data_IF_318194015757
#
_entry.id   IF_318194015757
#
_cell.length_a   1.000
_cell.length_b   1.000
_cell.length_c   1.000
_cell.angle_alpha   90.00
_cell.angle_beta   90.00
_cell.angle_gamma   90.00
#
_symmetry.space_group_name_H-M   'P 1'
#
loop_
_entity.id
_entity.type
_entity.pdbx_description
1 polymer ?
#
# COMPACT_ATOMS: atom_id res chain seq x y z
N UNK A 1 19.48 -4.07 6.73
CA UNK A 1 19.04 -4.96 6.00
C UNK A 1 17.53 -3.93 4.69
N UNK A 2 17.90 -4.48 3.77
CA UNK A 2 16.64 -3.55 3.19
C UNK A 2 15.71 -4.18 3.52
N UNK A 3 15.05 -5.10 3.91
CA UNK A 3 13.97 -5.55 3.85
C UNK A 3 13.30 -4.82 5.69
N UNK A 4 12.88 -3.76 6.26
CA UNK A 4 12.75 -3.28 7.37
C UNK A 4 12.38 -3.95 8.52
N UNK A 5 13.33 -3.91 9.24
CA UNK A 5 12.89 -5.12 10.42
C UNK A 5 11.34 -4.29 11.39
N UNK A 6 10.99 -5.07 12.61
CA UNK A 6 9.56 -4.12 13.08
C UNK A 6 10.02 -2.65 13.52
N UNK A 7 11.35 -2.86 14.20
CA UNK A 7 11.26 -1.44 14.50
C UNK A 7 12.16 -0.60 13.67
N UNK A 8 12.51 -1.02 12.34
CA UNK A 8 13.02 0.31 11.70
C UNK A 8 11.60 0.77 10.67
N UNK A 9 10.86 -0.58 10.49
CA UNK A 9 9.42 0.12 10.26
C UNK A 9 8.36 0.93 10.44
N UNK A 10 8.44 0.50 12.30
CA UNK A 10 7.54 1.55 12.90
C UNK A 10 8.69 3.15 12.64
N UNK A 11 9.78 2.96 13.17
CA UNK A 11 10.76 3.78 12.77
C UNK A 11 9.74 5.24 11.21
N UNK A 12 10.60 4.57 10.74
CA UNK A 12 10.18 5.03 9.35
C UNK A 12 8.49 6.23 9.69
N UNK A 13 7.37 5.08 10.28
CA UNK A 13 6.13 5.35 10.22
C UNK A 13 6.34 6.82 11.34
N UNK A 14 7.38 6.52 12.24
CA UNK A 14 7.15 8.04 13.26
C UNK A 14 7.94 9.08 12.75
N UNK A 15 9.04 8.76 11.95
CA UNK A 15 9.96 9.77 11.14
C UNK A 15 8.78 10.71 9.70
N UNK A 16 7.94 9.87 9.48
CA UNK A 16 6.60 9.98 8.26
C UNK A 16 5.79 11.33 9.33
N UNK A 17 4.95 10.60 9.99
CA UNK A 17 4.41 11.54 11.47
C UNK A 17 4.97 12.87 11.52
N UNK A 18 5.96 12.61 12.11
CA UNK A 18 7.04 13.94 12.67
C UNK A 18 7.51 14.81 11.52
N UNK A 19 7.83 13.98 10.38
CA UNK A 19 8.38 15.18 9.00
C UNK A 19 7.32 15.69 8.56
N UNK A 20 5.90 15.23 8.35
CA UNK A 20 4.72 15.39 7.84
C UNK A 20 4.72 15.05 6.28
N UNK A 21 5.51 13.89 6.20
CA UNK A 21 5.16 13.35 4.88
C UNK A 21 4.82 12.10 4.81
N UNK A 22 5.00 11.12 3.80
CA UNK A 22 4.32 9.57 3.66
C UNK A 22 4.90 9.19 2.73
N UNK A 23 5.13 7.54 3.19
CA UNK A 23 5.62 6.92 2.66
C UNK A 23 5.10 6.40 1.29
N UNK A 24 5.11 6.39 -0.35
CA UNK A 24 4.22 5.72 -1.02
C UNK A 24 4.35 4.08 -1.03
N UNK A 25 3.26 3.91 -1.10
CA UNK A 25 3.18 2.13 -0.89
C UNK A 25 2.52 1.65 -2.45
N UNK A 26 3.11 0.99 -3.27
CA UNK A 26 3.60 0.32 -4.74
C UNK A 26 2.81 -0.78 -4.43
N UNK A 27 1.52 -0.92 -5.09
CA UNK A 27 1.06 -2.23 -5.29
C UNK A 27 2.04 -3.19 -6.84
N UNK A 28 2.22 -3.97 -6.27
CA UNK A 28 2.91 -4.86 -7.52
C UNK A 28 2.56 -6.10 -7.27
N UNK A 29 2.90 -6.94 -8.82
CA UNK A 29 1.52 -8.00 -8.69
C UNK A 29 3.06 -9.55 -9.66
N UNK A 30 4.05 -9.16 -9.75
CA UNK A 30 4.98 -9.55 -10.22
C UNK A 30 6.81 -9.84 -10.11
N UNK A 31 7.28 -9.88 -10.29
CA UNK A 31 8.98 -9.88 -9.63
C UNK A 31 9.50 -8.36 -10.71
N UNK A 32 8.81 -7.94 -11.58
CA UNK A 32 8.96 -6.93 -12.54
C UNK A 32 8.47 -5.62 -12.07
N UNK A 33 7.55 -5.95 -11.57
CA UNK A 33 6.86 -4.38 -11.27
C UNK A 33 7.13 -4.16 -9.58
N UNK A 34 7.81 -5.43 -8.75
CA UNK A 34 8.22 -5.17 -7.34
C UNK A 34 9.68 -4.85 -7.90
N UNK A 35 10.99 -5.19 -8.37
CA UNK A 35 11.80 -4.18 -9.07
C UNK A 35 11.94 -2.93 -9.49
N UNK A 36 10.67 -2.74 -10.30
CA UNK A 36 10.42 -1.55 -10.80
C UNK A 36 10.16 -0.47 -9.54
N UNK A 37 9.45 -0.88 -8.12
CA UNK A 37 9.34 -0.15 -7.71
C UNK A 37 10.32 0.12 -6.54
N UNK A 38 11.19 -0.97 -6.26
CA UNK A 38 12.85 -1.06 -5.19
C UNK A 38 13.71 0.08 -5.88
N UNK A 39 13.52 0.00 -7.43
CA UNK A 39 14.27 1.06 -8.34
C UNK A 39 13.76 2.52 -8.01
N UNK A 40 12.72 3.08 -8.21
CA UNK A 40 11.90 3.89 -7.87
C UNK A 40 11.98 4.84 -6.62
N UNK A 41 12.56 3.94 -5.49
CA UNK A 41 12.65 4.19 -4.64
C UNK A 41 13.90 4.55 -3.91
N UNK A 42 14.82 3.64 -4.79
CA UNK A 42 16.73 4.13 -4.66
C UNK A 42 16.61 5.22 -5.12
N UNK A 43 16.05 5.56 -6.36
CA UNK A 43 16.53 6.58 -7.01
C UNK A 43 16.25 7.60 -6.69
N UNK A 44 14.60 8.13 -5.89
CA UNK A 44 13.95 8.78 -5.10
C UNK A 44 14.90 9.16 -3.49
N UNK A 45 16.07 8.29 -3.54
CA UNK A 45 16.43 8.12 -1.83
C UNK A 45 15.84 7.76 -0.77
N UNK A 46 14.60 7.43 -1.01
CA UNK A 46 12.95 7.41 0.21
C UNK A 46 13.32 6.09 0.28
N UNK A 47 13.29 5.50 1.60
CA UNK A 47 12.43 4.07 2.07
C UNK A 47 10.80 4.41 1.38
N UNK A 48 10.50 3.07 0.97
CA UNK A 48 8.80 2.83 1.02
C UNK A 48 8.20 1.89 1.62
N UNK A 49 7.32 1.53 1.27
CA UNK A 49 6.49 0.55 0.87
C UNK A 49 5.74 -0.38 0.20
N UNK A 50 5.98 -1.82 -0.31
CA UNK A 50 5.75 -2.60 -1.45
C UNK A 50 4.62 -3.67 -0.87
N UNK A 51 3.65 -3.62 -1.33
CA UNK A 51 2.22 -3.64 -1.00
C UNK A 51 1.52 -5.12 -2.48
N UNK A 52 0.69 -5.71 -1.58
CA UNK A 52 0.04 -7.01 -2.46
C UNK A 52 -1.02 -6.77 -2.30
N UNK A 53 -2.51 -6.78 -3.06
CA UNK A 53 -3.33 -6.83 -2.89
C UNK A 53 -3.97 -8.66 -3.46
N UNK A 54 -4.95 -9.19 -2.97
CA UNK A 54 -5.43 -10.05 -2.64
C UNK A 54 -5.46 -10.68 -4.28
N UNK A 55 -5.93 -10.01 -5.04
CA UNK A 55 -5.86 -10.14 -6.35
C UNK A 55 -4.67 -10.08 -7.34
N UNK A 56 -3.50 -9.40 -6.73
CA UNK A 56 -2.46 -9.25 -7.30
C UNK A 56 -1.22 -10.30 -6.95
N UNK A 57 -1.63 -11.37 -5.10
CA UNK A 57 -0.92 -11.88 -4.63
C UNK A 57 -1.74 -13.49 -5.12
N UNK A 58 -2.92 -12.98 -5.96
CA UNK A 58 -3.91 -14.65 -6.48
C UNK A 58 -2.97 -14.87 -7.86
N UNK A 59 -2.67 -13.73 -8.68
CA UNK A 59 -2.07 -13.76 -9.97
C UNK A 59 -0.84 -13.90 -9.97
N UNK A 60 0.02 -13.71 -9.08
CA UNK A 60 1.47 -13.65 -8.93
C UNK A 60 1.82 -15.58 -8.93
N UNK A 61 0.46 -16.47 -7.81
CA UNK A 61 0.81 -18.03 -7.61
C UNK A 61 0.20 -18.27 -8.89
N UNK A 62 0.05 -17.75 -9.96
CA UNK A 62 -0.31 -18.02 -11.76
C UNK A 62 -1.60 -18.45 -12.00
N UNK A 63 -2.38 -17.73 -13.07
CA UNK A 63 -3.79 -17.71 -13.33
C UNK A 63 -4.35 -19.16 -12.87
N UNK A 64 -3.82 -20.38 -13.21
CA UNK A 64 -4.17 -21.49 -12.37
C UNK A 64 -4.47 -22.29 -11.15
N UNK A 65 -3.49 -21.97 -10.60
CA UNK A 65 -3.15 -22.48 -9.28
C UNK A 65 -3.78 -21.07 -8.50
N UNK A 66 -4.16 -19.82 -8.64
CA UNK A 66 -4.76 -18.76 -7.58
C UNK A 66 -4.82 -19.08 -5.61
N UNK A 67 -3.67 -19.31 -5.61
CA UNK A 67 -3.13 -19.72 -4.02
C UNK A 67 -3.14 -18.15 -3.78
N UNK A 68 -3.69 -17.39 -3.30
CA UNK A 68 -3.27 -15.98 -2.67
C UNK A 68 -1.91 -16.02 -1.69
N UNK A 69 -2.34 -16.69 -0.73
CA UNK A 69 -1.16 -17.04 0.20
C UNK A 69 0.38 -17.43 -0.33
N UNK A 70 0.08 -18.38 -1.13
CA UNK A 70 1.66 -18.48 -1.93
C UNK A 70 1.99 -17.65 -2.50
N UNK A 71 0.95 -16.84 -3.20
CA UNK A 71 1.27 -15.68 -4.31
C UNK A 71 2.26 -14.79 -3.42
N UNK A 72 1.02 -14.37 -2.50
CA UNK A 72 1.98 -13.13 -1.76
C UNK A 72 3.68 -13.57 -1.08
N UNK A 73 3.27 -15.01 -0.68
CA UNK A 73 4.78 -15.38 0.21
C UNK A 73 5.59 -15.60 -1.00
N UNK A 74 5.79 -15.84 -2.24
CA UNK A 74 7.01 -16.15 -2.87
C UNK A 74 7.62 -14.72 -3.14
N UNK A 75 6.59 -13.23 -3.76
CA UNK A 75 6.54 -12.15 -3.77
C UNK A 75 7.34 -11.78 -2.72
N UNK A 76 7.15 -11.47 -1.69
CA UNK A 76 7.79 -11.29 0.04
C UNK A 76 9.35 -11.90 0.04
N UNK A 77 9.17 -13.32 -0.25
CA UNK A 77 10.53 -14.08 -0.46
C UNK A 77 11.03 -12.91 -1.73
N UNK A 78 10.78 -13.15 -2.44
CA UNK A 78 11.87 -12.67 -3.50
C UNK A 78 12.15 -11.06 -3.25
N UNK A 79 11.24 -10.51 -3.05
CA UNK A 79 11.90 -9.14 -2.45
C UNK A 79 12.84 -9.41 -0.78
N UNK A 80 12.92 -10.06 -0.08
CA UNK A 80 13.33 -10.18 0.92
C UNK A 80 15.05 -10.90 -0.03
N UNK A 81 14.93 -11.36 -1.01
CA UNK A 81 16.46 -11.74 -2.16
C UNK A 81 16.81 -10.72 -2.50
N UNK A 82 16.14 -9.99 -3.41
CA UNK A 82 16.59 -8.82 -4.38
C UNK A 82 16.69 -7.24 -3.42
N UNK A 83 15.86 -6.91 -2.78
CA UNK A 83 15.94 -5.76 -1.88
C UNK A 83 17.26 -5.01 -1.53
N UNK A 84 17.75 -6.14 -1.13
CA UNK A 84 19.14 -5.91 -0.51
C UNK A 84 20.47 -5.65 -0.79
N UNK A 85 20.30 -5.57 -2.52
CA UNK A 85 21.17 -4.87 -3.56
C UNK A 85 20.73 -3.00 -3.36
N UNK A 86 19.65 -2.78 -3.07
CA UNK A 86 19.10 -1.07 -2.85
C UNK A 86 19.36 -0.39 -1.42
N UNK A 87 19.75 0.76 -1.38
CA UNK A 87 20.12 1.13 -0.17
C UNK A 87 18.78 2.08 0.24
N UNK A 88 18.13 1.54 0.32
CA UNK A 88 16.63 2.15 0.94
C UNK A 88 15.89 1.32 2.12
N UNK A 89 15.43 1.20 3.01
CA UNK A 89 14.43 0.67 3.29
C UNK A 89 12.97 0.31 3.48
N UNK A 90 12.36 -1.63 2.94
CA UNK A 90 10.82 -1.49 2.50
C UNK A 90 10.09 -2.05 3.47
N UNK A 91 9.37 -1.34 3.62
CA UNK A 91 8.05 -2.31 3.87
C UNK A 91 7.14 -2.94 3.37
N UNK A 92 7.01 -4.59 3.76
CA UNK A 92 6.64 -5.41 2.50
C UNK A 92 4.44 -5.70 3.91
N UNK A 93 3.61 -5.08 2.84
CA UNK A 93 2.34 -4.92 3.33
C UNK A 93 1.73 -5.74 2.24
N UNK A 94 0.73 -6.58 2.99
CA UNK A 94 -0.70 -6.54 2.31
C UNK A 94 -2.06 -5.79 2.29
N UNK A 95 -2.25 -5.61 1.04
CA UNK A 95 -3.36 -4.42 0.99
C UNK A 95 -4.84 -5.24 0.71
N UNK A 96 -5.13 -4.09 1.27
CA UNK A 96 -7.41 -4.69 0.87
C UNK A 96 -7.07 -6.24 1.33
N UNK A 97 -7.70 -6.56 2.34
CA UNK A 97 -8.11 -8.18 2.70
C UNK A 97 -9.76 -7.64 3.05
N UNK A 98 -10.83 -7.81 2.09
CA UNK A 98 -12.13 -7.91 2.57
C UNK A 98 -12.56 -9.24 3.38
N UNK A 99 -14.06 -9.12 4.07
CA UNK A 99 -14.54 -10.18 5.39
C UNK A 99 -14.28 -11.65 4.62
N UNK A 100 -14.51 -11.27 2.94
CA UNK A 100 -14.68 -13.09 2.63
C UNK A 100 -12.84 -13.59 2.32
N UNK A 101 -11.54 -12.77 2.42
CA UNK A 101 -10.92 -13.57 1.94
C UNK A 101 -10.47 -13.71 3.40
N UNK A 102 -10.39 -13.18 4.28
CA UNK A 102 -10.14 -13.17 5.53
C UNK A 102 -9.61 -14.67 5.96
N UNK A 103 -10.40 -15.48 5.37
CA UNK A 103 -9.73 -16.85 5.86
C UNK A 103 -8.45 -17.68 4.91
N UNK A 104 -8.93 -17.12 3.88
CA UNK A 104 -8.16 -17.40 3.01
C UNK A 104 -7.24 -16.69 2.52
N UNK A 105 -6.74 -15.26 3.19
CA UNK A 105 -5.58 -14.67 3.03
C UNK A 105 -4.83 -14.09 3.72
N UNK A 106 -5.67 -13.23 4.73
CA UNK A 106 -4.36 -12.41 5.89
C UNK A 106 -4.76 -13.50 7.01
N UNK A 107 -5.18 -14.57 7.59
CA UNK A 107 -5.57 -15.14 8.73
C UNK A 107 -4.37 -16.37 8.53
N UNK A 108 -4.16 -16.61 7.33
CA UNK A 108 -3.43 -18.18 7.01
C UNK A 108 -2.13 -17.28 6.96
N UNK A 109 -1.75 -15.61 6.47
CA UNK A 109 -0.46 -14.93 6.67
C UNK A 109 -0.24 -14.62 7.91
N UNK A 110 -0.98 -13.83 8.52
CA UNK A 110 -0.59 -13.66 9.75
C UNK A 110 -0.46 -15.19 10.96
N UNK A 111 -1.27 -16.25 10.56
CA UNK A 111 -0.87 -17.59 11.49
C UNK A 111 0.77 -17.87 10.95
N UNK A 112 1.09 -17.85 9.47
CA UNK A 112 2.57 -18.25 8.85
C UNK A 112 3.63 -16.96 9.92
N UNK A 113 3.34 -15.80 9.63
CA UNK A 113 3.75 -14.39 10.41
C UNK A 113 4.25 -15.48 12.04
N UNK A 114 3.29 -15.27 12.89
CA UNK A 114 3.72 -16.06 13.81
C UNK A 114 4.16 -16.97 14.42
N UNK A 115 4.21 -18.23 12.97
CA UNK A 115 4.99 -19.12 13.35
C UNK A 115 6.70 -18.84 13.09
N UNK A 116 6.63 -18.44 12.19
CA UNK A 116 7.99 -17.99 11.81
C UNK A 116 8.95 -17.08 12.99
N UNK A 117 8.27 -16.35 13.87
CA UNK A 117 7.90 -15.67 15.38
C UNK A 117 8.70 -16.79 16.12
N UNK A 118 7.91 -17.63 16.27
CA UNK A 118 8.00 -18.49 17.42
C UNK A 118 9.29 -19.50 17.10
N UNK A 119 9.78 -19.58 15.51
CA UNK A 119 10.86 -20.74 15.16
C UNK A 119 11.93 -19.30 14.99
N UNK A 120 12.45 -18.10 15.78
CA UNK A 120 13.46 -17.26 15.74
C UNK A 120 13.66 -16.88 14.29
N UNK A 121 12.68 -16.78 13.29
CA UNK A 121 13.33 -15.99 11.86
C UNK A 121 11.81 -14.80 12.20
N UNK A 122 13.09 -13.80 11.38
CA UNK A 122 12.15 -12.62 11.21
C UNK A 122 10.94 -12.74 10.09
N UNK A 123 9.75 -11.58 10.79
CA UNK A 123 8.43 -11.76 10.06
C UNK A 123 9.06 -11.56 8.45
N UNK A 124 8.13 -12.06 7.78
CA UNK A 124 7.79 -11.97 6.03
C UNK A 124 7.44 -10.62 5.81
N UNK A 125 6.37 -10.26 6.87
CA UNK A 125 5.95 -8.73 6.16
C UNK A 125 5.77 -7.73 7.31
N UNK A 126 5.77 -6.56 7.38
CA UNK A 126 6.12 -5.38 8.10
C UNK A 126 4.43 -5.35 8.44
N UNK A 127 3.48 -5.05 7.64
CA UNK A 127 1.88 -4.87 8.15
C UNK A 127 0.82 -5.53 7.14
N UNK A 128 -0.32 -5.80 7.64
CA UNK A 128 -1.72 -6.39 7.01
C UNK A 128 -2.53 -5.17 6.92
N UNK A 129 -3.31 -5.72 6.11
CA UNK A 129 -4.37 -4.91 5.88
C UNK A 129 -5.67 -5.43 6.08
N UNK A 130 -6.23 -5.43 7.02
CA UNK A 130 -8.14 -5.23 6.76
C UNK A 130 -9.09 -4.60 6.45
N UNK A 131 -9.59 -4.80 5.42
CA UNK A 131 -10.72 -3.95 4.69
C UNK A 131 -11.93 -4.13 5.52
N UNK A 132 -12.48 -2.90 6.35
CA UNK A 132 -13.70 -3.28 6.70
C UNK A 132 -15.10 -2.53 6.39
N UNK A 133 -14.27 -2.20 5.16
CA UNK A 133 -15.65 -0.88 4.39
C UNK A 133 -17.08 -1.69 3.96
N UNK A 134 -16.99 -3.04 4.17
CA UNK A 134 -18.26 -3.78 3.58
C UNK A 134 -18.79 -4.48 4.83
N UNK A 135 -18.67 -3.98 5.90
CA UNK A 135 -19.12 -4.66 7.38
C UNK A 135 -19.52 -2.85 8.05
N UNK A 136 -20.84 -3.34 9.38
CA UNK A 136 -20.82 -1.83 10.12
C UNK A 136 -19.56 -1.71 11.25
N UNK A 137 -19.68 -0.76 11.46
CA UNK A 137 -18.24 -0.32 12.59
C UNK A 137 -18.24 -1.19 13.70
N UNK A 138 -19.09 -1.73 14.20
CA UNK A 138 -19.69 -3.11 15.23
C UNK A 138 -18.53 -4.21 14.84
N UNK A 139 -19.37 -4.55 13.81
CA UNK A 139 -18.16 -5.84 13.35
C UNK A 139 -17.16 -5.42 12.59
N UNK A 140 -16.43 -4.29 12.39
CA UNK A 140 -15.43 -4.01 11.74
C UNK A 140 -14.19 -3.97 12.87
N UNK A 141 -14.91 -3.21 14.03
CA UNK A 141 -14.08 -3.28 15.29
C UNK A 141 -14.02 -4.91 16.11
N UNK A 142 -15.25 -4.95 16.02
CA UNK A 142 -14.49 -6.91 16.73
C UNK A 142 -13.27 -7.95 15.93
N UNK A 143 -13.54 -7.51 14.47
CA UNK A 143 -12.44 -8.31 13.44
C UNK A 143 -11.53 -7.52 13.72
N UNK A 144 -11.06 -6.29 13.60
CA UNK A 144 -9.93 -5.66 14.10
C UNK A 144 -9.56 -5.93 15.46
N UNK A 145 -10.35 -6.50 16.21
CA UNK A 145 -9.95 -6.53 17.86
C UNK A 145 -9.53 -8.09 17.22
N UNK A 146 -9.75 -9.20 16.76
CA UNK A 146 -9.34 -10.57 16.86
C UNK A 146 -7.90 -10.31 15.68
N UNK A 147 -7.71 -9.47 14.95
CA UNK A 147 -6.88 -9.43 14.13
C UNK A 147 -5.48 -8.75 14.86
N UNK A 148 -5.41 -7.76 15.32
CA UNK A 148 -4.77 -6.89 16.35
C UNK A 148 -3.89 -8.18 16.92
N UNK A 149 -4.45 -9.09 18.44
CA UNK A 149 -3.30 -9.73 18.56
C UNK A 149 -2.74 -10.63 18.24
N UNK A 150 -3.18 -11.04 16.66
CA UNK A 150 -2.98 -12.19 15.60
C UNK A 150 -1.53 -11.11 14.96
N UNK A 151 -1.54 -9.89 15.00
CA UNK A 151 -0.67 -8.96 13.89
C UNK A 151 0.52 -8.89 15.48
N UNK A 152 0.32 -8.67 16.42
CA UNK A 152 1.40 -8.66 17.43
C UNK A 152 2.46 -9.67 18.01
N UNK A 153 1.23 -11.12 17.89
CA UNK A 153 2.21 -12.02 17.67
C UNK A 153 2.87 -12.34 16.25
N UNK A 154 2.74 -12.24 15.38
CA UNK A 154 3.57 -12.39 14.00
C UNK A 154 4.25 -10.73 14.09
N UNK A 155 4.52 -9.57 14.69
CA UNK A 155 5.35 -8.95 14.50
C UNK A 155 5.16 -7.63 13.67
N UNK A 156 3.70 -7.56 13.43
CA UNK A 156 3.64 -6.94 12.06
C UNK A 156 2.78 -6.18 12.27
N UNK A 157 2.40 -4.53 11.42
CA UNK A 157 1.32 -3.85 12.34
C UNK A 157 0.31 -3.77 11.43
N UNK A 158 -1.14 -3.55 12.03
CA UNK A 158 -2.45 -3.98 11.48
C UNK A 158 -2.79 -2.35 11.41
N UNK A 159 -3.29 -2.95 9.53
CA UNK A 159 -4.30 -1.64 9.09
C UNK A 159 -5.56 -1.91 8.77
N UNK A 160 -6.57 -1.15 9.68
CA UNK A 160 -8.20 -1.06 9.41
C UNK A 160 -8.29 0.17 8.66
N UNK A 161 -9.34 -0.15 7.56
CA UNK A 161 -10.08 0.83 7.20
C UNK A 161 -11.79 1.51 7.86
N UNK A 162 -11.99 2.92 8.45
CA UNK A 162 -12.82 3.38 8.95
C UNK A 162 -13.61 3.85 7.60
N UNK A 163 -15.10 3.96 7.16
CA UNK A 163 -15.61 4.51 6.57
C UNK A 163 -15.74 3.30 5.39
N UNK A 164 -15.79 3.92 3.77
CA UNK A 164 -16.10 4.24 2.68
C UNK A 164 -15.50 4.14 1.76
N UNK A 165 -14.39 3.69 1.14
CA UNK A 165 -13.89 4.60 -0.19
C UNK A 165 -14.63 4.56 -1.18
N UNK A 166 -14.78 5.26 -2.19
CA UNK A 166 -15.46 5.02 -3.60
C UNK A 166 -14.53 4.05 -4.78
N UNK A 167 -15.59 4.01 -5.73
CA UNK A 167 -14.96 3.35 -7.08
C UNK A 167 -14.84 2.21 -6.97
N UNK A 168 -13.95 1.58 -8.10
CA UNK A 168 -13.63 0.22 -7.88
C UNK A 168 -12.35 -0.26 -7.72
N UNK A 169 -11.94 -1.25 -6.90
CA UNK A 169 -10.73 -1.90 -6.51
C UNK A 169 -10.76 -3.37 -6.41
N UNK A 170 -9.81 -4.22 -7.71
CA UNK A 170 -9.74 -5.72 -7.64
C UNK A 170 -11.48 -5.82 -8.21
N UNK A 171 -11.98 -5.33 -8.94
CA UNK A 171 -13.05 -5.80 -9.45
C UNK A 171 -14.58 -5.47 -8.38
N UNK A 172 -14.38 -4.81 -7.57
CA UNK A 172 -15.36 -4.35 -6.64
C UNK A 172 -15.71 -3.21 -6.26
N UNK A 173 -16.92 -3.08 -6.26
CA UNK A 173 -17.65 -1.43 -7.09
C UNK A 173 -18.37 -1.17 -5.73
N UNK A 174 -17.21 0.21 -5.76
CA UNK A 174 -18.82 1.12 -3.53
C UNK A 174 -19.30 2.16 -4.73
N UNK A 175 -19.92 2.38 -4.14
CA UNK A 175 -21.55 2.99 -4.31
C UNK A 175 -21.39 4.42 -3.69
N UNK A 176 -21.25 5.86 -4.31
CA UNK A 176 -20.97 6.68 -3.80
C UNK A 176 -22.76 7.01 -2.97
N UNK A 177 -22.29 7.27 -1.79
CA UNK A 177 -23.54 7.36 -0.62
C UNK A 177 -22.24 8.59 0.74
N UNK A 178 -23.09 8.41 1.47
CA UNK A 178 -22.65 9.31 2.49
C UNK A 178 -21.60 8.48 3.43
N UNK A 179 -21.35 7.27 3.52
CA UNK A 179 -20.08 6.37 3.85
C UNK A 179 -19.09 6.98 3.69
N UNK A 180 -19.18 7.91 2.60
CA UNK A 180 -17.11 8.21 1.59
C UNK A 180 -16.65 9.00 2.61
N UNK A 181 -17.21 9.62 4.14
CA UNK A 181 -16.45 10.36 5.15
C UNK A 181 -16.61 9.65 6.01
N UNK A 182 -15.14 9.65 6.91
CA UNK A 182 -14.86 8.57 8.41
C UNK A 182 -15.48 9.95 9.01
N UNK A 183 -16.05 9.72 10.42
CA UNK A 183 -16.33 10.59 11.33
C UNK A 183 -15.46 10.30 12.44
N UNK A 184 -15.77 11.28 13.82
CA UNK A 184 -15.29 11.38 14.86
C UNK A 184 -15.41 10.29 15.90
N UNK A 185 -16.58 9.35 15.42
CA UNK A 185 -17.81 8.53 16.36
C UNK A 185 -16.48 7.65 16.03
N UNK A 186 -16.31 7.12 14.53
CA UNK A 186 -15.67 6.23 13.70
C UNK A 186 -14.16 6.29 14.46
N UNK A 187 -13.54 7.17 14.43
CA UNK A 187 -12.17 7.45 15.30
C UNK A 187 -11.97 7.20 16.63
N UNK A 188 -13.19 7.68 17.43
CA UNK A 188 -13.34 7.51 18.98
C UNK A 188 -13.67 5.71 19.12
N UNK A 189 -14.31 5.18 18.45
CA UNK A 189 -14.56 3.92 18.41
C UNK A 189 -13.50 2.72 18.34
N UNK A 190 -12.70 3.45 17.19
CA UNK A 190 -11.39 2.59 16.76
C UNK A 190 -10.23 2.73 18.07
N UNK A 191 -10.45 3.57 18.66
CA UNK A 191 -9.41 4.04 19.76
C UNK A 191 -9.92 3.42 21.12
N UNK A 192 -10.52 3.07 21.60
CA UNK A 192 -11.54 2.73 22.73
C UNK A 192 -11.39 1.06 22.16
N UNK A 193 -11.72 0.71 21.07
CA UNK A 193 -11.27 -0.81 20.99
C UNK A 193 -9.84 -0.88 20.72
N UNK A 194 -9.16 -0.75 20.18
CA UNK A 194 -7.86 -1.05 19.50
C UNK A 194 -6.83 -0.77 20.40
N UNK A 195 -7.18 0.67 21.88
CA UNK A 195 -6.25 1.16 22.15
C UNK A 195 -5.34 2.12 21.89
N UNK A 196 -4.15 2.56 22.10
CA UNK A 196 -3.54 3.92 21.32
C UNK A 196 -2.19 2.92 21.22
N UNK A 197 -1.77 1.93 20.87
CA UNK A 197 -0.64 1.34 20.56
C UNK A 197 -0.13 0.54 21.83
N UNK A 198 -0.74 0.32 22.94
CA UNK A 198 -0.38 -0.36 23.80
C UNK A 198 -0.53 -1.89 23.67
N UNK A 199 -1.56 -2.28 22.67
CA UNK A 199 -1.92 -3.84 22.22
C UNK A 199 -1.32 -4.12 20.93
N UNK A 200 -0.04 -2.84 20.64
CA UNK A 200 0.19 -3.07 18.91
C UNK A 200 0.00 -1.78 18.29
N UNK A 201 1.05 -1.55 17.83
CA UNK A 201 0.24 -0.53 16.42
C UNK A 201 -0.43 -0.80 15.50
N UNK A 202 -1.38 0.10 14.87
CA UNK A 202 -2.21 0.15 14.35
C UNK A 202 -2.11 1.11 13.01
N UNK A 203 -2.69 1.18 11.87
CA UNK A 203 -2.89 2.36 11.08
C UNK A 203 -4.49 2.58 10.68
N UNK A 204 -4.74 3.68 10.48
CA UNK A 204 -6.08 3.80 10.30
C UNK A 204 -6.29 4.22 8.63
N UNK A 205 -6.77 3.51 7.62
CA UNK A 205 -7.03 4.12 6.17
C UNK A 205 -8.52 5.12 6.38
N UNK A 206 -8.66 6.50 6.69
CA UNK A 206 -9.52 7.23 6.74
C UNK A 206 -10.08 7.53 5.35
N UNK A 207 -11.50 8.01 5.45
CA UNK A 207 -12.27 7.82 4.20
C UNK A 207 -12.32 9.70 4.47
N UNK A 208 -12.68 10.13 3.27
CA UNK A 208 -12.14 12.05 3.19
C UNK A 208 -12.67 12.12 2.21
N UNK A 209 -13.59 11.62 1.14
CA UNK A 209 -13.35 12.07 -0.04
C UNK A 209 -13.25 11.42 -1.23
N UNK A 210 -11.74 10.34 -0.98
CA UNK A 210 -10.79 9.76 -1.22
C UNK A 210 -11.58 8.63 -2.00
N UNK A 211 -11.16 8.03 -3.30
CA UNK A 211 -11.94 7.46 -4.58
C UNK A 211 -10.74 6.55 -5.36
N UNK A 212 -11.25 5.02 -5.59
CA UNK A 212 -10.47 4.14 -6.39
C UNK A 212 -10.29 4.40 -7.84
N UNK A 213 -9.41 3.78 -8.52
CA UNK A 213 -9.98 4.19 -10.07
C UNK A 213 -9.24 5.36 -10.42
N UNK A 214 -9.32 5.23 -11.64
CA UNK A 214 -8.81 6.16 -13.17
C UNK A 214 -10.03 7.66 -12.94
N UNK A 215 -9.23 8.59 -12.18
CA UNK A 215 -9.80 10.15 -12.66
C UNK A 215 -9.35 11.45 -12.96
N UNK A 216 -9.49 11.99 -14.25
CA UNK A 216 -9.02 13.41 -14.46
C UNK A 216 -8.97 14.30 -13.04
N UNK A 217 -7.61 14.90 -12.78
CA UNK A 217 -7.79 16.16 -12.09
C UNK A 217 -8.58 16.69 -11.29
N UNK A 218 -8.95 16.92 -10.30
CA UNK A 218 -10.06 17.96 -9.96
C UNK A 218 -11.34 17.80 -10.16
N UNK A 219 -11.76 16.19 -10.59
CA UNK A 219 -13.12 15.22 -10.77
C UNK A 219 -13.21 14.65 -8.62
N UNK A 220 -11.56 14.73 -8.54
CA UNK A 220 -12.47 14.28 -6.98
C UNK A 220 -12.20 14.87 -5.91
N UNK A 221 -12.96 15.25 -5.63
CA UNK A 221 -12.66 16.55 -4.22
C UNK A 221 -12.80 15.97 -2.65
N UNK A 222 -11.23 16.25 -2.41
CA UNK A 222 -10.79 15.56 -1.07
C UNK A 222 -11.40 16.67 -0.03
N UNK A 223 -11.48 15.97 1.22
CA UNK A 223 -11.78 17.04 2.31
C UNK A 223 -10.94 16.75 3.59
N UNK A 224 -9.38 17.01 3.23
CA UNK A 224 -8.43 16.27 3.88
C UNK A 224 -8.83 17.09 5.41
N UNK A 225 -9.51 17.86 5.77
CA UNK A 225 -9.83 18.98 7.41
C UNK A 225 -10.71 17.54 7.77
N UNK A 226 -11.23 16.35 7.53
CA UNK A 226 -11.93 15.49 7.97
C UNK A 226 -11.07 14.96 8.79
N UNK A 227 -9.44 14.55 8.43
CA UNK A 227 -8.67 14.04 9.04
C UNK A 227 -8.25 14.90 10.27
N UNK A 228 -7.87 16.34 10.33
CA UNK A 228 -7.70 17.06 11.57
C UNK A 228 -8.71 16.84 12.21
N UNK A 229 -10.25 17.08 11.77
CA UNK A 229 -11.02 16.65 12.50
C UNK A 229 -10.75 15.12 13.62
N UNK A 230 -10.47 14.02 12.98
CA UNK A 230 -10.57 12.87 13.70
C UNK A 230 -9.05 12.65 14.36
N UNK A 231 -8.18 13.22 14.30
CA UNK A 231 -6.91 13.61 15.24
C UNK A 231 -7.60 14.50 16.50
N UNK A 232 -8.51 15.80 16.60
CA UNK A 232 -8.59 16.59 17.43
C UNK A 232 -9.04 15.71 18.37
N UNK A 233 -10.56 15.00 17.83
CA UNK A 233 -11.54 14.21 19.06
C UNK A 233 -10.83 13.27 19.68
N UNK A 234 -10.00 12.63 19.53
CA UNK A 234 -9.01 11.80 19.83
C UNK A 234 -8.11 12.39 20.78
N UNK A 235 -7.85 13.74 20.20
CA UNK A 235 -6.38 14.33 21.11
C UNK A 235 -7.27 14.83 22.39
N UNK A 236 -8.70 15.02 22.12
CA UNK A 236 -9.32 16.06 23.32
C UNK A 236 -10.02 14.48 24.26
N UNK A 237 -10.63 13.53 23.77
CA UNK A 237 -10.97 12.33 24.92
C UNK A 237 -9.73 11.93 25.68
N UNK A 238 -8.23 11.90 25.06
CA UNK A 238 -7.87 11.24 25.63
C UNK A 238 -6.21 12.28 26.10
N UNK A 239 -6.76 13.74 26.21
CA UNK A 239 -6.54 14.71 26.99
C UNK A 239 -4.97 14.62 26.76
N UNK A 240 -4.95 15.07 25.09
CA UNK A 240 -3.69 15.40 24.97
C UNK A 240 -3.01 16.54 24.12
N UNK A 241 -1.88 17.50 24.07
CA UNK A 241 -1.85 18.70 23.67
C UNK A 241 -2.89 18.86 22.40
N UNK A 242 -3.38 20.05 22.05
CA UNK A 242 -3.85 20.78 20.66
C UNK A 242 -2.93 20.25 19.75
N UNK A 243 -3.26 19.86 18.68
CA UNK A 243 -2.27 19.90 17.66
C UNK A 243 -1.62 18.95 17.62
N UNK A 244 -2.02 18.00 18.73
CA UNK A 244 -1.58 16.25 18.86
C UNK A 244 -1.87 15.51 17.41
N UNK A 245 -0.95 14.67 16.95
CA UNK A 245 -1.69 13.83 15.81
C UNK A 245 -1.45 12.11 16.55
N UNK A 246 -2.50 11.70 17.01
CA UNK A 246 -2.25 10.67 17.84
C UNK A 246 -2.34 9.17 17.52
N UNK A 247 -3.51 9.18 16.26
CA UNK A 247 -3.48 8.58 15.02
C UNK A 247 -2.62 7.97 13.90
N UNK A 248 -1.96 7.09 13.21
CA UNK A 248 -0.95 6.76 12.24
C UNK A 248 -2.12 6.64 10.78
N UNK A 249 -2.60 7.67 10.43
CA UNK A 249 -3.27 7.93 9.07
C UNK A 249 -2.55 7.22 7.74
N UNK A 250 -3.61 6.68 7.08
CA UNK A 250 -3.20 6.24 5.67
C UNK A 250 -4.62 6.88 4.74
N UNK A 251 -3.98 6.83 3.30
CA UNK A 251 -4.22 7.60 2.32
C UNK A 251 -4.54 6.53 1.14
N UNK A 252 -5.61 6.04 1.21
CA UNK A 252 -6.25 5.29 -0.06
C UNK A 252 -6.91 5.96 -1.28
N UNK A 253 -6.89 5.44 -2.43
CA UNK A 253 -7.65 6.12 -3.65
C UNK A 253 -7.35 7.72 -3.73
N UNK A 254 -6.00 7.64 -4.47
CA UNK A 254 -5.35 9.21 -4.99
C UNK A 254 -5.28 9.78 -5.89
N UNK A 255 -5.22 8.73 -6.77
CA UNK A 255 -5.53 9.09 -8.30
C UNK A 255 -6.54 10.13 -8.53
N UNK A 256 -6.36 10.93 -9.71
CA UNK A 256 -6.93 12.08 -9.75
C UNK A 256 -7.29 13.63 -8.83
N UNK A 257 -6.68 13.30 -7.38
CA UNK A 257 -6.57 14.04 -6.56
C UNK A 257 -5.50 15.37 -6.69
N UNK A 258 -5.65 16.25 -6.26
CA UNK A 258 -5.33 17.94 -6.19
C UNK A 258 -3.92 17.63 -5.54
N UNK A 259 -2.67 17.76 -5.91
CA UNK A 259 -1.58 17.57 -5.45
C UNK A 259 -1.49 18.43 -4.47
N UNK A 260 -1.94 20.09 -4.52
CA UNK A 260 -2.51 20.61 -2.56
C UNK A 260 -3.23 20.14 -1.54
N UNK A 261 -4.35 19.18 -2.15
CA UNK A 261 -5.20 18.19 -1.20
C UNK A 261 -4.37 17.41 -0.61
N UNK A 262 -3.21 16.15 -1.55
CA UNK A 262 -2.45 14.98 -1.38
C UNK A 262 -1.68 16.15 -0.35
N UNK A 263 -0.63 16.84 -0.35
CA UNK A 263 -0.42 17.68 0.61
C UNK A 263 -0.44 18.20 2.19
N UNK A 264 -2.38 18.71 1.93
CA UNK A 264 -3.11 19.09 3.02
C UNK A 264 -2.87 18.29 3.56
N UNK A 265 -3.35 16.51 3.27
CA UNK A 265 -3.44 15.17 4.37
C UNK A 265 -2.47 15.54 4.77
N UNK A 266 -0.97 15.21 4.43
CA UNK A 266 -0.14 14.99 4.98
C UNK A 266 0.32 15.49 6.10
N UNK A 267 -0.28 16.99 6.38
CA UNK A 267 0.12 18.01 7.39
C UNK A 267 -0.89 17.52 8.69
N UNK A 268 -2.03 16.52 8.44
CA UNK A 268 -3.01 16.01 9.73
C UNK A 268 -2.36 14.78 9.95
N UNK A 269 -1.57 13.92 9.67
CA UNK A 269 -0.73 13.10 9.87
C UNK A 269 -0.98 11.40 9.04
N UNK A 270 -1.43 12.14 7.77
CA UNK A 270 -1.12 10.81 6.60
C UNK A 270 0.30 10.47 6.69
N UNK A 271 0.62 9.02 6.89
CA UNK A 271 2.41 8.61 7.04
C UNK A 271 2.60 7.66 5.75
N UNK A 272 1.38 6.63 5.07
CA UNK A 272 1.10 6.31 4.16
C UNK A 272 0.25 6.45 3.05
N UNK A 273 0.60 6.08 1.61
CA UNK A 273 -0.43 6.74 0.68
C UNK A 273 -0.56 5.60 -0.59
N UNK A 274 -1.23 4.76 -0.75
CA UNK A 274 -1.44 3.35 -1.60
C UNK A 274 -1.69 4.61 -2.70
N UNK A 275 -0.73 3.75 -3.84
CA UNK A 275 -0.67 4.32 -5.13
C UNK A 275 -0.63 2.60 -6.47
N UNK A 276 -1.61 2.30 -6.68
CA UNK A 276 -1.79 1.49 -7.77
C UNK A 276 -1.80 1.67 -9.13
N UNK A 277 -3.24 2.37 -9.76
CA UNK A 277 -3.48 2.75 -11.23
C UNK A 277 -1.99 3.57 -11.91
N UNK A 278 -1.75 4.04 -11.02
CA UNK A 278 -0.88 4.98 -12.01
C UNK A 278 0.52 4.60 -12.14
N UNK A 279 0.77 3.30 -11.29
CA UNK A 279 2.20 2.73 -11.59
C UNK A 279 1.89 1.88 -12.66
N UNK A 280 0.60 1.15 -12.37
CA UNK A 280 0.18 0.09 -13.65
C UNK A 280 0.01 0.70 -14.39
N UNK A 281 -0.20 1.76 -14.83
CA UNK A 281 -0.81 3.16 -16.46
C UNK A 281 1.24 3.11 -16.68
N UNK A 282 2.15 3.46 -15.42
CA UNK A 282 2.95 3.88 -16.13
C UNK A 282 4.00 2.75 -15.79
N UNK A 283 3.83 1.28 -15.57
CA UNK A 283 4.37 0.22 -16.72
C UNK A 283 3.88 -0.23 -17.98
N UNK A 284 2.43 -0.23 -18.14
CA UNK A 284 1.89 -0.69 -19.34
C UNK A 284 2.07 -0.06 -20.70
N UNK A 285 2.58 1.66 -20.33
CA UNK A 285 2.38 2.63 -21.71
C UNK A 285 3.87 2.48 -22.54
N UNK A 286 4.88 2.35 -21.63
CA UNK A 286 6.03 1.91 -22.26
C UNK A 286 6.31 -0.07 -22.91
N UNK A 287 5.36 -0.53 -22.40
CA UNK A 287 4.73 -2.11 -23.16
C UNK A 287 4.30 -1.85 -24.50
N UNK A 288 3.26 -1.40 -24.40
CA UNK A 288 3.01 -0.62 -25.81
C UNK A 288 3.15 0.26 -26.53
N UNK A 289 4.13 1.07 -26.29
CA UNK A 289 4.94 2.11 -27.00
C UNK A 289 6.23 1.13 -27.92
N UNK A 290 6.64 0.19 -27.32
CA UNK A 290 7.72 -0.45 -27.35
C UNK A 290 7.12 -1.75 -28.91
N UNK A 291 5.99 -2.40 -28.16
CA UNK A 291 4.97 -3.53 -29.44
C UNK A 291 4.27 -2.34 -30.81
N UNK A 292 3.96 -1.34 -30.57
CA UNK A 292 3.69 -0.38 -31.35
C UNK A 292 4.69 -0.13 -32.87
N UNK A 293 6.03 0.62 -31.94
CA UNK A 293 7.30 0.66 -32.75
C UNK A 293 8.08 -0.43 -32.88
N UNK A 294 7.65 -1.43 -33.29
CA UNK A 294 8.26 -2.52 -33.48
C UNK A 294 7.55 -3.68 -33.96
N UNK A 295 6.20 -3.40 -34.54
CA UNK A 295 5.42 -3.88 -34.55
C UNK A 295 5.84 -5.36 -36.02
N UNK A 296 6.55 -5.18 -36.84
CA UNK A 296 6.81 -6.37 -37.41
C UNK A 296 7.47 -7.28 -37.12
N UNK A 297 8.97 -6.68 -36.45
CA UNK A 297 9.56 -7.24 -35.29
C UNK A 297 8.98 -8.48 -34.39
N UNK A 298 8.16 -8.00 -33.65
CA UNK A 298 7.11 -8.91 -32.66
C UNK A 298 6.42 -9.43 -33.35
N UNK A 299 5.63 -9.23 -34.24
CA UNK A 299 4.53 -10.15 -35.36
C UNK A 299 5.36 -10.88 -36.40
N UNK A 300 4.83 -12.00 -36.11
CA UNK A 300 5.28 -13.04 -36.97
C UNK A 300 3.98 -13.36 -37.75
N UNK A 301 3.59 -13.09 -39.43
CA UNK A 301 3.09 -13.50 -40.21
C UNK A 301 3.58 -14.53 -40.74
N UNK A 302 2.22 -15.61 -41.27
CA UNK A 302 2.74 -16.51 -42.26
C UNK A 302 4.09 -16.37 -42.87
N UNK A 303 5.27 -17.24 -42.65
CA UNK A 303 6.03 -17.55 -43.14
C UNK A 303 7.26 -16.45 -42.72
N UNK A 304 6.82 -16.00 -42.10
CA UNK A 304 8.27 -14.42 -41.94
C UNK A 304 8.31 -14.68 -40.67
N UNK A 305 9.92 -13.72 -40.55
CA UNK A 305 10.72 -14.41 -39.14
C UNK A 305 10.84 -13.23 -38.00
N UNK A 306 10.23 -13.03 -37.05
CA UNK A 306 9.78 -11.68 -36.21
C UNK A 306 11.79 -11.67 -35.75
N UNK A 307 11.75 -10.46 -35.04
CA UNK A 307 13.04 -10.06 -34.29
C UNK A 307 13.65 -10.39 -32.88
N UNK A 308 14.04 -11.37 -32.98
CA UNK A 308 14.21 -11.87 -31.41
C UNK A 308 14.40 -11.08 -30.27
N UNK A 309 15.44 -9.82 -30.53
CA UNK A 309 15.76 -8.41 -30.11
C UNK A 309 14.37 -7.89 -29.70
N UNK A 310 13.49 -7.72 -30.32
CA UNK A 310 12.03 -6.78 -30.04
C UNK A 310 11.25 -7.22 -29.47
N UNK A 311 11.25 -9.24 -29.61
CA UNK A 311 10.02 -10.25 -29.13
C UNK A 311 10.68 -10.56 -27.67
N UNK A 312 11.57 -10.50 -27.64
CA UNK A 312 12.17 -11.33 -26.20
C UNK A 312 11.76 -9.80 -24.53
N UNK A 313 10.78 -10.89 -24.09
CA UNK A 313 10.27 -9.73 -22.90
C UNK A 313 11.33 -9.07 -21.97
N UNK A 314 12.84 -9.42 -22.19
CA UNK A 314 13.55 -8.27 -21.09
C UNK A 314 13.72 -7.03 -22.03
N UNK A 315 14.01 -7.52 -23.55
CA UNK A 315 13.41 -5.96 -24.20
C UNK A 315 12.49 -4.75 -23.64
N UNK A 316 11.72 -5.34 -23.80
CA UNK A 316 10.48 -4.32 -23.79
C UNK A 316 9.87 -4.23 -21.89
N UNK A 317 10.33 -5.14 -20.91
CA UNK A 317 10.46 -4.91 -20.00
C UNK A 317 11.50 -4.29 -18.99
N UNK A 318 12.38 -3.63 -19.26
CA UNK A 318 13.41 -2.97 -19.19
C UNK A 318 12.85 -1.82 -19.10
N UNK A 319 11.86 -1.10 -20.50
CA UNK A 319 11.45 -0.29 -20.96
C UNK A 319 9.86 0.26 -19.79
N UNK A 320 9.56 -0.78 -19.42
CA UNK A 320 8.20 -1.05 -18.27
C UNK A 320 9.07 -0.76 -16.88
N UNK A 321 10.20 -1.44 -16.72
CA UNK A 321 10.72 -1.19 -15.42
C UNK A 321 11.14 0.15 -14.87
N UNK A 322 11.27 1.08 -15.78
CA UNK A 322 12.16 2.65 -15.97
C UNK A 322 11.09 3.18 -16.20
N UNK A 323 9.77 2.88 -16.93
CA UNK A 323 8.55 4.17 -16.86
C UNK A 323 7.57 3.98 -15.46
N UNK A 324 7.55 2.60 -14.64
CA UNK A 324 7.14 2.61 -13.40
C UNK A 324 8.49 3.25 -12.47
N UNK A 325 9.39 2.78 -12.49
CA UNK A 325 10.44 3.67 -11.42
C UNK A 325 10.57 4.94 -11.74
N UNK A 326 10.37 5.68 -12.74
CA UNK A 326 10.08 7.18 -12.96
C UNK A 326 8.69 7.32 -12.14
N UNK A 327 7.24 7.08 -12.18
CA UNK A 327 6.60 7.16 -11.19
C UNK A 327 6.60 7.07 -9.82
N UNK A 328 7.31 6.42 -9.56
CA UNK A 328 7.23 6.07 -8.07
C UNK A 328 8.45 6.96 -7.71
N UNK A 329 9.44 7.37 -8.28
CA UNK A 329 9.92 8.85 -8.08
C UNK A 329 9.03 9.97 -7.53
N UNK A 330 8.29 10.21 -8.44
CA UNK A 330 7.05 11.36 -8.70
C UNK A 330 6.53 11.47 -7.21
N UNK A 331 6.05 9.80 -7.08
CA UNK A 331 5.25 9.79 -5.80
C UNK A 331 6.26 10.03 -4.61
N UNK A 332 7.55 9.84 -4.09
CA UNK A 332 8.00 10.30 -3.46
C UNK A 332 8.13 11.88 -3.65
N UNK A 333 8.40 12.17 -4.45
CA UNK A 333 8.14 13.73 -4.45
C UNK A 333 7.01 14.73 -4.39
N UNK A 334 6.07 13.95 -4.39
CA UNK A 334 4.49 14.25 -3.88
C UNK A 334 4.35 14.00 -2.78
N UNK A 335 4.41 13.09 -2.23
CA UNK A 335 4.28 12.74 -0.56
C UNK A 335 5.49 13.33 0.18
N UNK A 336 6.33 13.97 -0.34
CA UNK A 336 7.71 15.12 0.90
C UNK A 336 8.47 13.64 1.12
N UNK A 337 8.56 12.69 0.56
CA UNK A 337 9.64 11.59 0.80
C UNK A 337 10.99 11.43 0.57
N UNK A 338 10.97 12.30 -0.41
CA UNK A 338 12.45 12.13 -1.94
C UNK A 338 13.61 12.75 -0.28
N UNK A 339 14.75 11.62 -0.60
CA UNK A 339 15.72 12.30 0.54
C UNK A 339 15.86 11.51 2.03
N UNK A 340 14.61 10.85 2.13
CA UNK A 340 13.96 10.41 3.67
C UNK A 340 14.58 9.63 4.14
N UNK A 341 15.57 7.97 3.13
CA UNK A 341 15.70 7.49 3.85
C UNK A 341 16.63 7.70 5.12
N UNK A 342 16.75 6.00 5.73
CA UNK A 342 17.40 5.88 6.62
C UNK A 342 18.55 5.23 6.80
N UNK A 343 18.86 4.94 5.60
CA UNK A 343 20.00 3.97 4.82
C UNK A 343 21.08 5.51 4.18
N UNK A 344 21.26 6.40 4.46
CA UNK A 344 22.22 7.12 3.63
C UNK A 344 23.25 7.69 4.38
#
# INVERSE_FOLDING_TARGET
>A
MPIATPEIYSEMLDRAKKGAFAYPAINVSSSQTLIAALRGFAEAESDGIIQFSWGGAEYASGSTVKNMVDGAVALAEFAHVVAKNYKVNIGIHTDHCPVEKLDGYMRPLLALGAERIKSGKAPLFSSHMWDGSAVDMTENMKIADELIEKSLAAKTILEIEIGVVGGEEDGIEAKHDAKLYSTPEDALMTVKTLGMGERGRYMVAATFGNVHGVYKPGNVVLQPKILQTLQEAVSKEKGLPAGSKPMDLVFHGGSGSLLSEIRESLDYGVIKMNIDTDTQYAFTRPVADHMLKNYDGVLKIDGEVGNKKTYDPRAWGKAAEAGMAARVVHACEDLRSTGTSLLK
#
